data_IF_238863301172
#
_entry.id   IF_238863301172
#
_cell.length_a   1.000
_cell.length_b   1.000
_cell.length_c   1.000
_cell.angle_alpha   90.00
_cell.angle_beta   90.00
_cell.angle_gamma   90.00
#
_symmetry.space_group_name_H-M   'P 1'
#
loop_
_entity.id
_entity.type
_entity.pdbx_description
1 polymer ?
#
# COMPACT_ATOMS: atom_id res chain seq x y z
N UNK A 1 23.92 -4.14 9.67
CA UNK A 1 23.12 -3.32 9.20
C UNK A 1 22.29 -3.12 10.05
N UNK A 2 20.94 -3.10 10.53
CA UNK A 2 19.50 -3.15 10.26
C UNK A 2 18.83 -3.64 9.29
N UNK A 3 17.79 -4.83 9.69
CA UNK A 3 16.80 -5.21 8.18
C UNK A 3 15.72 -3.61 8.14
N UNK A 4 15.18 -3.18 7.36
CA UNK A 4 13.83 -2.77 7.51
C UNK A 4 13.18 -3.31 6.37
N UNK A 5 11.65 -2.61 6.78
CA UNK A 5 10.53 -3.21 5.81
C UNK A 5 9.66 -2.07 5.33
N UNK A 6 9.61 -2.30 3.95
CA UNK A 6 9.01 -1.23 3.63
C UNK A 6 7.61 -1.55 2.66
N UNK A 7 6.57 -0.79 2.87
CA UNK A 7 5.71 -1.28 2.57
C UNK A 7 5.33 0.29 1.01
N UNK A 8 5.49 0.00 -0.29
CA UNK A 8 5.21 0.49 -1.15
C UNK A 8 3.49 1.19 -1.34
N UNK A 9 2.44 2.33 -1.45
CA UNK A 9 1.71 2.87 -1.44
C UNK A 9 1.72 3.62 -2.62
N UNK A 10 0.32 3.21 -3.53
CA UNK A 10 -0.52 4.32 -4.53
C UNK A 10 -1.21 5.32 -3.81
N UNK A 11 -1.31 6.61 -3.33
CA UNK A 11 -1.85 6.95 -2.45
C UNK A 11 -2.14 6.32 -0.88
N UNK A 12 -2.81 6.10 -0.95
CA UNK A 12 -3.24 5.23 0.49
C UNK A 12 -3.53 3.91 0.26
N UNK A 13 -3.75 3.43 -0.89
CA UNK A 13 -3.81 1.90 -0.88
C UNK A 13 -2.26 1.55 -1.72
N UNK A 14 -1.99 0.16 -0.47
CA UNK A 14 -0.75 -0.17 -0.33
C UNK A 14 -1.26 -0.85 -1.74
N UNK A 15 0.22 -1.75 -2.18
CA UNK A 15 0.87 -2.50 -3.70
C UNK A 15 1.93 -3.52 -3.67
N UNK A 16 3.01 -3.24 -2.49
CA UNK A 16 3.64 -4.45 -2.70
C UNK A 16 4.55 -4.29 -1.01
N UNK A 17 4.79 -5.19 -0.35
CA UNK A 17 5.89 -5.19 0.60
C UNK A 17 7.26 -5.63 0.78
N UNK A 18 8.38 -4.87 0.98
CA UNK A 18 9.62 -5.41 1.00
C UNK A 18 10.46 -5.09 2.16
N UNK A 19 10.96 -6.48 2.51
CA UNK A 19 12.12 -6.30 3.71
C UNK A 19 13.74 -6.40 2.77
N UNK A 20 14.80 -5.34 3.45
CA UNK A 20 15.69 -5.28 2.97
C UNK A 20 16.66 -5.13 4.01
N UNK A 21 17.75 -6.12 3.64
CA UNK A 21 19.05 -5.99 4.71
C UNK A 21 20.21 -5.98 4.18
N UNK A 22 20.82 -4.79 3.99
CA UNK A 22 22.43 -4.22 2.78
C UNK A 22 21.79 -4.68 1.58
N UNK A 23 22.68 -5.96 1.05
CA UNK A 23 22.06 -6.03 -0.63
C UNK A 23 21.09 -6.79 -0.42
N UNK A 24 20.24 -7.79 0.78
CA UNK A 24 19.51 -8.70 0.13
C UNK A 24 18.24 -8.55 0.18
N UNK A 25 16.90 -8.56 -0.03
CA UNK A 25 15.84 -8.32 -0.26
C UNK A 25 14.65 -9.34 -0.20
N UNK A 26 13.82 -9.35 0.26
CA UNK A 26 12.77 -10.25 0.28
C UNK A 26 11.05 -9.03 -0.32
N UNK A 27 10.82 -9.85 -0.86
CA UNK A 27 9.38 -9.44 -1.91
C UNK A 27 8.27 -9.84 -1.57
N UNK A 28 7.34 -9.01 -1.26
CA UNK A 28 5.64 -10.14 -1.60
C UNK A 28 4.99 -8.90 -2.09
N UNK A 29 4.17 -9.50 -3.51
CA UNK A 29 3.10 -8.26 -4.05
C UNK A 29 2.01 -8.97 -3.52
N UNK A 30 1.51 -7.57 -3.19
CA UNK A 30 -0.24 -8.21 -2.74
C UNK A 30 -0.98 -8.26 -3.73
N UNK A 31 -2.19 -8.70 -3.49
CA UNK A 31 -3.27 -9.61 -4.79
C UNK A 31 -3.56 -8.53 -5.99
N UNK A 32 -3.70 -9.21 -6.80
CA UNK A 32 -4.20 -8.14 -7.71
C UNK A 32 -5.49 -7.29 -7.96
N UNK A 33 -6.58 -7.61 -6.59
CA UNK A 33 -7.41 -6.36 -6.28
C UNK A 33 -7.16 -4.99 -6.10
N UNK A 34 -5.67 -5.29 -5.28
CA UNK A 34 -5.09 -3.80 -5.00
C UNK A 34 -4.28 -3.01 -6.50
N UNK A 35 -3.79 -3.54 -7.17
CA UNK A 35 -3.69 -3.39 -8.34
C UNK A 35 -4.76 -2.22 -9.42
N UNK A 36 -6.11 -3.41 -9.26
CA UNK A 36 -7.37 -2.59 -9.84
C UNK A 36 -7.67 -1.99 -9.19
N UNK A 37 -7.59 -1.60 -7.93
CA UNK A 37 -8.25 -0.45 -6.61
C UNK A 37 -7.14 0.98 -7.23
N UNK A 38 -6.12 0.71 -7.48
CA UNK A 38 -5.39 1.79 -8.18
C UNK A 38 -5.70 2.59 -9.28
N UNK A 39 -6.00 1.36 -10.20
CA UNK A 39 -6.10 2.03 -11.34
C UNK A 39 -7.43 3.17 -11.63
N UNK A 40 -8.74 2.42 -10.95
CA UNK A 40 -9.85 2.41 -10.69
C UNK A 40 -9.51 4.20 -9.60
N UNK A 41 -8.78 4.65 -8.78
CA UNK A 41 -9.18 5.80 -8.19
C UNK A 41 -8.30 6.85 -8.89
N UNK A 42 -6.92 5.95 -9.58
CA UNK A 42 -6.18 7.13 -10.13
C UNK A 42 -7.49 7.46 -11.44
N UNK A 43 -8.44 6.99 -12.51
CA UNK A 43 -9.29 7.62 -13.10
C UNK A 43 -10.22 8.09 -12.08
N UNK A 44 -10.96 7.88 -11.23
CA UNK A 44 -11.65 8.62 -10.28
C UNK A 44 -10.98 9.85 -9.78
N UNK A 45 -9.75 10.13 -9.58
CA UNK A 45 -8.72 11.43 -9.12
C UNK A 45 -8.25 11.98 -10.60
N UNK A 46 -8.47 11.70 -11.55
CA UNK A 46 -8.07 12.02 -12.75
C UNK A 46 -6.67 12.14 -13.26
N UNK A 47 -5.65 11.23 -12.34
CA UNK A 47 -4.35 11.10 -12.74
C UNK A 47 -4.40 9.53 -13.33
N UNK A 48 -4.23 10.00 -14.38
CA UNK A 48 -3.98 9.01 -15.45
C UNK A 48 -2.86 9.11 -16.69
N UNK A 49 -2.46 10.37 -16.64
CA UNK A 49 -1.47 9.96 -17.35
C UNK A 49 -0.17 9.62 -16.72
N UNK A 50 0.89 9.44 -17.26
CA UNK A 50 2.12 8.26 -16.61
C UNK A 50 2.95 9.50 -15.78
N UNK A 51 2.99 10.86 -15.63
CA UNK A 51 3.35 11.48 -14.64
C UNK A 51 2.91 12.11 -13.72
N UNK A 52 1.63 12.22 -13.53
CA UNK A 52 0.95 12.31 -12.76
C UNK A 52 0.51 11.08 -11.45
N UNK A 53 0.17 9.84 -12.26
CA UNK A 53 0.40 8.73 -12.01
C UNK A 53 1.59 8.16 -10.91
N UNK A 54 2.90 8.07 -11.53
CA UNK A 54 3.99 7.75 -10.84
C UNK A 54 3.89 8.65 -10.00
N UNK A 55 3.96 10.38 -9.80
CA UNK A 55 3.87 10.85 -8.56
C UNK A 55 3.25 10.60 -7.63
N UNK A 56 2.30 9.99 -7.23
CA UNK A 56 1.24 9.60 -6.24
C UNK A 56 2.37 8.34 -5.43
N UNK A 57 2.79 7.81 -6.03
CA UNK A 57 3.57 6.41 -5.40
C UNK A 57 4.82 7.29 -3.72
N UNK A 58 4.17 6.48 -3.17
CA UNK A 58 5.35 6.31 -2.01
C UNK A 58 5.67 5.26 -0.88
N UNK A 59 6.27 5.44 -0.11
CA UNK A 59 6.74 4.25 1.03
C UNK A 59 6.79 4.74 2.25
N UNK A 60 6.35 3.20 3.08
CA UNK A 60 6.46 4.07 4.47
C UNK A 60 7.32 2.92 4.71
N UNK A 61 8.03 3.33 5.58
CA UNK A 61 9.79 2.24 6.20
C UNK A 61 9.13 1.86 7.47
N UNK A 62 9.85 0.53 8.51
CA UNK A 62 9.39 0.13 9.75
C UNK A 62 10.75 -0.44 9.85
N UNK A 63 11.01 -0.54 10.87
CA UNK A 63 11.57 -1.73 11.60
C UNK A 63 11.11 -2.93 10.99
N UNK A 64 12.48 -4.30 10.53
CA UNK A 64 12.24 -5.10 10.09
C UNK A 64 12.36 -5.92 11.28
N UNK A 65 11.95 -6.87 12.29
CA UNK A 65 12.86 -7.67 13.76
C UNK A 65 12.53 -8.78 12.50
N UNK A 66 13.60 -9.52 13.17
CA UNK A 66 13.67 -11.27 12.89
C UNK A 66 13.80 -11.46 11.30
N UNK A 67 13.23 -12.26 10.88
CA UNK A 67 13.53 -13.19 9.47
C UNK A 67 13.01 -11.98 8.41
N UNK A 68 13.75 -11.78 7.48
CA UNK A 68 12.81 -11.23 6.16
C UNK A 68 11.87 -11.54 5.45
N UNK A 69 12.34 -13.02 5.21
CA UNK A 69 10.32 -13.39 4.52
C UNK A 69 9.37 -13.86 5.31
N UNK A 70 9.44 -14.36 6.70
CA UNK A 70 8.85 -14.21 7.67
C UNK A 70 8.38 -12.36 8.10
N UNK A 71 9.08 -11.69 7.76
CA UNK A 71 8.26 -10.73 8.12
C UNK A 71 7.46 -9.77 6.87
N UNK A 72 8.00 -9.92 5.73
CA UNK A 72 7.63 -10.06 4.42
C UNK A 72 6.07 -10.40 4.23
N UNK A 73 5.88 -11.87 4.45
CA UNK A 73 4.95 -12.37 4.32
C UNK A 73 3.24 -12.26 5.29
N UNK A 74 4.11 -11.90 7.17
CA UNK A 74 3.26 -11.41 7.94
C UNK A 74 2.62 -10.38 7.26
N UNK A 75 3.87 -9.35 7.06
CA UNK A 75 2.50 -8.19 6.85
C UNK A 75 1.74 -8.00 5.08
N UNK A 76 2.32 -8.40 4.34
CA UNK A 76 1.36 -9.15 3.47
C UNK A 76 0.13 -9.45 3.81
N UNK A 77 0.25 -10.71 4.60
CA UNK A 77 -1.21 -10.97 4.58
C UNK A 77 -1.61 -10.39 6.02
N UNK A 78 -1.41 -9.44 6.88
CA UNK A 78 -2.13 -8.24 7.37
C UNK A 78 -2.70 -7.33 6.53
N UNK A 79 -1.96 -6.69 5.41
CA UNK A 79 -2.62 -5.44 4.52
C UNK A 79 -3.48 -6.16 3.94
N UNK A 80 -3.71 -7.51 3.55
CA UNK A 80 -4.69 -8.19 2.81
C UNK A 80 -5.92 -8.43 4.05
N UNK A 81 -5.59 -8.75 4.70
CA UNK A 81 -6.65 -8.41 6.03
C UNK A 81 -7.06 -7.64 6.36
N UNK A 82 -6.46 -6.04 6.26
CA UNK A 82 -6.90 -4.99 6.99
C UNK A 82 -7.68 -4.32 5.76
N UNK A 83 -7.34 -4.81 4.37
CA UNK A 83 -7.92 -3.90 3.30
C UNK A 83 -8.78 -5.00 2.28
N UNK A 84 -10.20 -5.36 2.86
CA UNK A 84 -11.54 -6.17 2.50
C UNK A 84 -11.76 -5.04 1.17
N UNK A 85 -12.49 -5.56 0.51
CA UNK A 85 -12.85 -5.54 -0.83
C UNK A 85 -13.63 -3.67 -0.20
N UNK A 86 -14.77 -3.92 0.65
CA UNK A 86 -15.45 -2.77 0.92
C UNK A 86 -14.24 -1.81 1.02
N UNK A 87 -13.09 -1.76 1.91
CA UNK A 87 -12.44 -0.57 2.41
C UNK A 87 -11.81 0.12 1.04
N UNK A 88 -11.41 -1.20 -0.08
CA UNK A 88 -10.78 -0.71 -1.15
C UNK A 88 -11.68 -0.03 -1.81
N UNK A 89 -12.94 -0.49 -1.83
CA UNK A 89 -13.82 0.13 -2.93
C UNK A 89 -14.26 1.85 -2.35
N UNK A 90 -14.56 2.01 -0.96
CA UNK A 90 -14.26 3.25 -0.82
C UNK A 90 -12.93 4.06 -1.20
N UNK A 91 -11.60 3.67 -0.70
CA UNK A 91 -10.43 4.19 -1.19
C UNK A 91 -10.74 4.72 -2.85
N UNK A 92 -11.40 3.86 -3.70
CA UNK A 92 -11.65 4.12 -4.95
C UNK A 92 -12.29 5.51 -5.13
N UNK A 93 -13.22 5.22 -4.47
CA UNK A 93 -14.33 6.54 -4.52
C UNK A 93 -13.88 7.86 -4.36
N UNK A 94 -12.57 7.47 -3.31
CA UNK A 94 -12.20 8.73 -2.55
C UNK A 94 -10.97 9.13 -4.01
N UNK A 95 -10.67 8.24 -4.60
CA UNK A 95 -9.35 8.94 -5.55
C UNK A 95 -8.21 8.40 -4.80
N UNK A 96 -8.36 7.22 -3.73
CA UNK A 96 -7.05 6.31 -3.67
C UNK A 96 -6.61 7.90 -2.22
N UNK A 97 -7.66 8.59 -1.71
CA UNK A 97 -7.08 8.82 -0.34
C UNK A 97 -7.85 8.79 0.43
N UNK A 98 -7.40 8.21 1.67
CA UNK A 98 -8.73 7.71 3.04
C UNK A 98 -8.74 9.10 4.00
N UNK A 99 -10.18 9.48 3.86
CA UNK A 99 -10.17 10.14 4.69
C UNK A 99 -10.99 9.80 5.55
N UNK A 100 -10.54 10.49 6.39
CA UNK A 100 -10.97 10.20 8.34
C UNK A 100 -12.04 10.89 8.04
N UNK A 101 -13.31 10.42 8.09
CA UNK A 101 -14.20 11.38 7.78
C UNK A 101 -15.01 10.72 9.92
N UNK A 102 -14.06 10.56 10.50
CA UNK A 102 -14.73 10.65 12.42
C UNK A 102 -14.40 11.71 12.54
N UNK A 103 -15.57 12.84 12.41
CA UNK A 103 -15.41 14.26 13.16
C UNK A 103 -16.39 14.75 12.32
N UNK A 104 -17.93 15.19 13.35
CA UNK A 104 -17.93 15.32 14.65
C UNK A 104 -19.87 15.03 14.01
N UNK A 105 -20.70 13.51 14.51
CA UNK A 105 -22.40 14.57 14.92
C UNK A 105 -22.08 15.20 16.70
N UNK A 106 -22.21 16.27 16.13
CA UNK A 106 -22.94 17.33 17.58
C UNK A 106 -24.65 17.71 16.94
#
# INVERSE_FOLDING_TARGET
MSSKLITIYWRDIPAQVTAQKGRMREKALLEARFQHAIDRAAAVAGLTDTDSYIAQWNRKTFACEGDMAEAVAKEASKIEDDYPAERLEKLVKQGGVETNDEKVIT
#
